data_IF_916702607942
#
_entry.id   IF_916702607942
#
_cell.length_a   1.000
_cell.length_b   1.000
_cell.length_c   1.000
_cell.angle_alpha   90.00
_cell.angle_beta   90.00
_cell.angle_gamma   90.00
#
_symmetry.space_group_name_H-M   'P 1'
#
loop_
_entity.id
_entity.type
_entity.pdbx_description
1 polymer ?
#
# COMPACT_ATOMS: atom_id res chain seq x y z
N UNK A 1 -2.31 -6.84 -16.14
CA UNK A 1 -1.54 -6.80 -15.27
C UNK A 1 -0.51 -7.36 -14.57
N UNK A 2 -0.61 -8.43 -14.40
CA UNK A 2 0.05 -9.45 -14.07
C UNK A 2 1.53 -9.59 -14.73
N UNK A 3 1.10 -9.47 -16.48
CA UNK A 3 2.44 -9.38 -17.49
C UNK A 3 3.33 -8.27 -17.30
N UNK A 4 2.39 -7.14 -17.87
CA UNK A 4 2.49 -5.42 -18.21
C UNK A 4 3.53 -5.17 -16.60
N UNK A 5 2.94 -5.32 -15.77
CA UNK A 5 3.54 -4.76 -14.61
C UNK A 5 5.58 -5.47 -14.21
N UNK A 6 5.11 -6.91 -13.90
CA UNK A 6 5.64 -8.00 -13.27
C UNK A 6 6.41 -8.80 -14.71
N UNK A 7 6.49 -9.19 -15.82
CA UNK A 7 6.73 -9.74 -16.76
C UNK A 7 8.70 -9.39 -16.35
N UNK A 8 9.40 -10.52 -16.59
CA UNK A 8 10.74 -10.88 -16.19
C UNK A 8 11.28 -9.71 -17.02
N UNK A 9 11.18 -9.38 -18.18
CA UNK A 9 12.38 -8.57 -18.95
C UNK A 9 11.26 -7.76 -19.28
N UNK A 10 10.03 -7.87 -19.47
CA UNK A 10 9.29 -6.54 -20.24
C UNK A 10 7.98 -5.84 -19.55
N UNK A 11 7.97 -6.21 -18.29
CA UNK A 11 6.82 -5.56 -17.38
C UNK A 11 7.46 -4.43 -16.63
N UNK A 12 6.83 -3.16 -16.48
CA UNK A 12 6.73 -1.79 -16.00
C UNK A 12 7.85 -1.33 -15.12
N UNK A 13 7.87 -2.61 -13.99
CA UNK A 13 8.59 -2.36 -13.04
C UNK A 13 10.21 -2.86 -13.15
N UNK A 14 10.49 -3.59 -14.52
CA UNK A 14 12.06 -4.06 -15.00
C UNK A 14 12.14 -3.43 -15.90
N UNK A 15 11.85 -2.27 -16.78
CA UNK A 15 12.09 -1.09 -17.48
C UNK A 15 12.25 0.11 -17.48
N UNK A 16 11.05 0.37 -16.66
CA UNK A 16 10.96 1.98 -16.37
C UNK A 16 12.13 2.09 -14.58
N UNK A 17 12.65 2.93 -14.31
CA UNK A 17 12.61 3.52 -13.12
C UNK A 17 11.63 3.99 -12.36
N UNK A 18 10.61 3.33 -11.82
CA UNK A 18 9.29 3.88 -11.87
C UNK A 18 9.22 5.13 -11.07
N UNK A 19 9.61 5.32 -9.75
CA UNK A 19 9.70 6.05 -8.99
C UNK A 19 10.68 6.83 -8.78
N UNK A 20 9.86 8.30 -8.12
CA UNK A 20 10.87 10.01 -8.07
C UNK A 20 10.35 11.01 -9.10
N UNK A 21 11.16 12.53 -9.08
CA UNK A 21 10.76 13.02 -10.00
C UNK A 21 11.31 12.72 -11.87
N UNK A 22 11.06 12.19 -11.91
CA UNK A 22 11.88 11.21 -12.79
C UNK A 22 10.39 9.95 -13.46
N UNK A 23 9.71 9.58 -12.27
CA UNK A 23 8.90 8.54 -12.82
C UNK A 23 7.29 8.68 -12.59
N UNK A 24 6.30 7.67 -12.72
CA UNK A 24 5.19 8.05 -13.88
C UNK A 24 4.47 8.92 -12.77
N UNK A 25 4.76 8.70 -11.11
CA UNK A 25 4.25 8.79 -9.61
C UNK A 25 5.17 9.14 -8.96
N UNK A 26 4.73 10.19 -8.06
CA UNK A 26 5.24 10.55 -6.63
C UNK A 26 4.37 9.75 -5.90
N UNK A 27 5.11 8.97 -5.05
CA UNK A 27 4.76 8.03 -3.59
C UNK A 27 4.91 9.08 -2.10
N UNK A 28 3.63 8.92 -1.32
CA UNK A 28 3.60 9.71 -0.30
C UNK A 28 5.17 9.97 0.82
N UNK A 29 6.11 8.49 0.77
CA UNK A 29 7.34 8.72 1.36
C UNK A 29 8.18 9.93 0.05
N UNK A 30 8.06 10.03 -1.15
CA UNK A 30 8.63 10.62 -1.84
C UNK A 30 8.24 12.10 -1.53
N UNK A 31 7.64 12.63 -1.65
CA UNK A 31 6.63 14.34 -0.83
C UNK A 31 7.13 14.47 0.12
N UNK A 32 7.34 14.13 1.59
CA UNK A 32 7.78 14.37 2.67
C UNK A 32 8.35 13.59 3.86
N UNK A 33 9.14 13.74 4.35
CA UNK A 33 9.77 13.22 5.10
C UNK A 33 8.54 12.91 6.63
N UNK A 34 7.85 13.75 6.79
CA UNK A 34 7.20 13.72 7.86
C UNK A 34 6.17 12.12 7.30
N UNK A 35 5.73 12.09 6.74
CA UNK A 35 5.00 10.28 5.94
C UNK A 35 6.05 9.36 6.71
N UNK A 36 7.44 9.45 6.40
CA UNK A 36 7.57 7.93 7.36
C UNK A 36 8.28 8.12 8.18
N UNK A 37 8.35 9.63 8.80
CA UNK A 37 8.26 9.45 10.43
C UNK A 37 7.21 9.09 11.36
N UNK A 38 5.92 9.63 10.85
CA UNK A 38 4.70 9.28 11.58
C UNK A 38 4.24 8.35 11.55
N UNK A 39 4.96 6.91 10.31
CA UNK A 39 4.55 5.71 10.04
C UNK A 39 5.61 4.92 11.17
N UNK A 40 6.39 5.25 10.94
CA UNK A 40 8.22 5.03 12.39
C UNK A 40 7.68 5.01 13.40
N UNK A 41 6.87 6.13 13.50
CA UNK A 41 6.49 6.71 15.13
C UNK A 41 5.18 5.27 15.67
N UNK A 42 4.63 5.11 14.60
CA UNK A 42 3.68 4.35 14.74
C UNK A 42 4.36 2.91 14.37
N UNK A 43 4.88 2.32 14.09
CA UNK A 43 5.29 0.83 14.27
C UNK A 43 6.49 0.87 15.56
N UNK A 44 6.93 1.76 16.02
CA UNK A 44 8.17 1.72 17.29
C UNK A 44 6.46 1.63 18.15
N UNK A 45 5.36 2.76 18.02
CA UNK A 45 4.50 2.42 19.42
C UNK A 45 3.80 1.07 19.23
N UNK A 46 3.24 0.77 18.27
CA UNK A 46 2.84 -0.60 18.36
C UNK A 46 3.93 -1.79 18.40
N UNK A 47 5.35 -1.99 18.67
CA UNK A 47 6.31 -2.62 18.83
C UNK A 47 6.15 -2.55 20.56
N UNK A 48 6.32 -1.31 21.46
CA UNK A 48 5.95 -1.12 22.39
C UNK A 48 4.57 -1.82 23.03
N UNK A 49 3.12 -1.87 22.42
CA UNK A 49 1.94 -2.01 22.75
C UNK A 49 2.12 -3.58 22.92
N UNK A 50 3.13 -4.54 22.17
CA UNK A 50 3.14 -5.49 22.10
C UNK A 50 4.17 -6.80 23.11
N UNK A 51 4.50 -5.83 24.33
CA UNK A 51 5.52 -6.25 25.07
C UNK A 51 6.99 -5.70 24.01
N UNK A 52 7.33 -5.13 23.23
CA UNK A 52 8.32 -5.08 23.13
C UNK A 52 9.25 -6.02 22.68
N UNK A 53 8.90 -7.54 21.86
CA UNK A 53 9.56 -8.38 21.65
C UNK A 53 11.15 -8.11 20.56
N UNK A 54 11.92 -9.05 21.25
CA UNK A 54 13.13 -9.02 20.15
C UNK A 54 13.41 -10.50 20.23
N UNK A 55 13.96 -11.08 19.30
CA UNK A 55 13.26 -9.84 17.54
C UNK A 55 12.34 -9.78 17.01
N UNK A 56 12.11 -8.71 16.86
CA UNK A 56 11.13 -8.30 15.70
C UNK A 56 11.06 -7.92 14.57
N UNK A 57 10.08 -8.88 13.69
CA UNK A 57 10.33 -8.95 12.35
C UNK A 57 9.87 -7.58 11.77
N UNK A 58 10.40 -6.34 11.41
CA UNK A 58 9.62 -5.63 10.79
C UNK A 58 9.71 -5.59 9.07
N UNK A 59 8.85 -6.07 8.63
CA UNK A 59 8.22 -6.23 7.06
C UNK A 59 7.85 -5.16 6.66
N UNK A 60 8.55 -4.84 5.01
CA UNK A 60 8.12 -3.50 4.01
C UNK A 60 7.91 -4.24 3.17
N UNK A 61 6.30 -4.07 3.00
CA UNK A 61 5.64 -5.01 1.13
C UNK A 61 6.32 -3.89 0.50
N UNK A 62 6.93 -4.01 -1.05
CA UNK A 62 7.00 -3.02 -1.87
C UNK A 62 7.75 -1.35 -1.68
N UNK A 63 8.68 -1.48 -1.13
CA UNK A 63 9.87 -0.71 -0.17
C UNK A 63 10.02 0.11 -1.41
N UNK A 64 9.71 0.09 -3.02
CA UNK A 64 10.44 1.05 -3.80
C UNK A 64 12.02 1.42 -3.59
N UNK A 65 12.44 2.96 -3.11
CA UNK A 65 13.39 3.26 -3.18
C UNK A 65 14.42 2.77 -1.65
N UNK A 66 13.11 2.52 -0.53
CA UNK A 66 13.40 2.42 0.70
C UNK A 66 13.24 3.63 1.45
N UNK A 67 12.89 5.08 0.64
CA UNK A 67 12.68 6.08 1.39
C UNK A 67 11.59 5.94 2.77
N UNK A 68 10.58 5.53 2.74
CA UNK A 68 9.60 5.28 3.95
C UNK A 68 10.12 4.51 4.75
N UNK A 69 11.06 3.40 4.65
CA UNK A 69 11.55 2.92 5.95
C UNK A 69 12.83 4.01 6.23
N UNK A 70 13.79 4.15 5.51
CA UNK A 70 15.05 5.01 5.88
C UNK A 70 14.54 6.55 7.18
N UNK A 71 13.32 6.44 6.69
CA UNK A 71 12.61 8.27 7.39
C UNK A 71 12.26 7.11 8.69
N UNK A 72 11.20 6.40 8.44
CA UNK A 72 10.96 5.39 9.59
C UNK A 72 12.16 4.93 10.85
N UNK A 73 12.99 4.58 10.30
CA UNK A 73 14.34 3.99 11.00
C UNK A 73 15.21 5.58 11.54
N UNK A 74 15.14 6.38 10.68
CA UNK A 74 15.73 7.93 11.54
C UNK A 74 14.90 8.34 12.38
N UNK A 75 13.69 8.23 12.48
CA UNK A 75 12.64 9.08 13.08
C UNK A 75 12.89 8.57 14.78
N UNK A 76 13.08 6.82 14.72
CA UNK A 76 12.67 6.44 15.69
C UNK A 76 13.99 5.98 16.84
N UNK A 77 15.30 6.40 16.61
CA UNK A 77 16.58 6.50 16.50
C UNK A 77 17.08 6.47 17.72
N UNK A 78 16.44 7.33 18.29
CA UNK A 78 16.42 7.79 20.00
C UNK A 78 15.44 6.22 20.74
N UNK A 79 14.37 5.62 20.21
CA UNK A 79 13.70 4.89 20.92
C UNK A 79 14.26 3.78 21.42
N UNK A 80 14.43 3.29 23.28
CA UNK A 80 15.62 2.43 23.22
C UNK A 80 15.14 1.26 22.91
N UNK A 81 16.12 0.04 22.86
CA UNK A 81 15.83 -1.05 22.72
C UNK A 81 14.86 -1.55 21.12
N UNK A 82 14.37 -0.22 20.29
CA UNK A 82 13.50 -0.73 19.17
C UNK A 82 14.13 -1.46 18.14
N UNK A 83 15.60 -0.50 17.70
CA UNK A 83 16.05 -0.65 16.89
C UNK A 83 17.18 -1.51 16.70
N UNK A 84 17.89 -2.22 17.90
CA UNK A 84 18.24 -4.01 18.67
C UNK A 84 17.62 -4.62 18.33
N UNK A 85 16.12 -4.56 18.24
CA UNK A 85 15.10 -5.95 18.62
C UNK A 85 14.64 -5.68 16.67
N UNK A 86 14.88 -4.98 16.10
CA UNK A 86 14.45 -4.81 14.39
C UNK A 86 15.27 -5.68 13.52
N UNK A 87 14.25 -6.97 13.54
CA UNK A 87 14.79 -7.60 12.18
C UNK A 87 14.01 -7.61 10.89
N UNK A 88 15.03 -6.51 9.70
CA UNK A 88 14.53 -5.97 8.64
C UNK A 88 14.12 -6.77 7.51
N UNK A 89 12.89 -7.01 6.99
CA UNK A 89 12.80 -7.89 5.93
C UNK A 89 11.92 -6.74 4.89
N UNK A 90 12.79 -7.02 3.56
CA UNK A 90 11.97 -6.05 2.47
C UNK A 90 11.18 -7.24 1.37
N UNK A 91 10.07 -7.28 1.31
CA UNK A 91 9.39 -8.31 0.20
C UNK A 91 9.73 -6.88 -1.26
N UNK A 92 10.66 -7.50 -2.35
CA UNK A 92 10.94 -6.67 -3.50
C UNK A 92 11.09 -7.64 -4.27
N UNK A 93 10.60 -7.62 -5.45
CA UNK A 93 11.45 -8.23 -6.75
C UNK A 93 12.29 -7.70 -7.93
N UNK A 94 11.96 -6.50 -7.61
CA UNK A 94 12.96 -5.53 -8.35
C UNK A 94 14.58 -5.51 -8.43
N UNK A 95 15.69 -6.35 -9.00
CA UNK A 95 17.03 -6.38 -8.45
C UNK A 95 17.71 -4.91 -8.46
N UNK A 96 17.35 -4.02 -9.35
CA UNK A 96 17.90 -2.34 -9.86
C UNK A 96 17.72 -1.72 -8.07
N UNK A 97 15.69 -1.95 -7.97
CA UNK A 97 15.45 -1.17 -6.33
C UNK A 97 16.53 -2.02 -5.62
N UNK A 98 16.47 -3.34 -5.24
CA UNK A 98 17.28 -3.70 -4.08
C UNK A 98 18.61 -3.15 -3.83
N UNK A 99 18.64 -2.59 -4.73
CA UNK A 99 20.43 -2.02 -4.66
C UNK A 99 20.41 -0.68 -4.46
N UNK A 100 19.09 -0.02 -4.15
CA UNK A 100 19.06 1.19 -4.29
C UNK A 100 18.96 1.02 -2.61
N UNK A 101 17.72 0.74 -1.57
CA UNK A 101 17.19 0.05 -0.96
C UNK A 101 18.81 -0.30 -0.02
N UNK A 102 19.33 -1.46 -0.62
CA UNK A 102 20.41 -1.56 0.28
C UNK A 102 21.76 -0.48 0.49
N UNK A 103 21.95 0.12 -0.26
CA UNK A 103 22.78 1.69 0.32
C UNK A 103 21.56 2.43 0.92
N UNK A 104 20.39 2.20 1.30
CA UNK A 104 19.42 3.23 1.73
C UNK A 104 20.00 3.38 3.63
N UNK A 105 19.31 1.31 3.74
CA UNK A 105 19.08 0.74 4.76
C UNK A 105 20.16 -0.05 5.35
N UNK A 106 21.39 0.03 4.70
CA UNK A 106 22.70 -0.77 4.89
C UNK A 106 23.08 -0.67 6.18
N UNK A 107 22.98 0.35 7.64
CA UNK A 107 22.92 0.47 8.87
C UNK A 107 22.18 -0.90 9.55
N UNK A 108 21.00 -1.29 8.91
CA UNK A 108 19.92 -2.35 9.69
C UNK A 108 20.34 -3.66 8.91
N UNK A 109 20.96 -3.83 8.38
CA UNK A 109 21.22 -5.19 7.42
C UNK A 109 20.10 -5.78 6.69
N UNK A 110 19.22 -5.59 5.89
CA UNK A 110 17.87 -5.54 5.18
C UNK A 110 18.10 -6.80 4.38
N UNK A 111 17.34 -8.03 4.56
CA UNK A 111 17.18 -9.02 3.93
C UNK A 111 15.69 -9.03 3.19
N UNK A 112 16.13 -9.57 1.50
CA UNK A 112 15.28 -9.34 0.86
C UNK A 112 14.58 -10.77 0.61
N UNK A 113 13.66 -10.43 0.26
CA UNK A 113 12.63 -11.56 0.05
C UNK A 113 11.77 -11.18 -1.24
N UNK A 114 11.04 -12.60 -1.90
CA UNK A 114 10.36 -12.35 -3.40
C UNK A 114 9.02 -12.24 -3.14
N UNK A 115 8.75 -13.08 -1.46
CA UNK A 115 7.07 -13.46 -0.97
C UNK A 115 7.28 -13.22 0.26
N UNK A 116 5.71 -12.88 0.94
CA UNK A 116 6.21 -12.73 2.40
C UNK A 116 5.82 -14.04 3.00
N UNK A 117 5.76 -15.64 2.22
CA UNK A 117 5.87 -16.33 3.32
C UNK A 117 7.18 -17.58 3.24
N UNK A 118 8.26 -16.38 2.42
CA UNK A 118 9.94 -16.56 3.07
C UNK A 118 10.45 -15.58 4.28
N UNK A 119 9.48 -15.00 4.57
CA UNK A 119 10.27 -13.77 5.53
C UNK A 119 10.14 -15.51 7.48
N UNK A 120 10.93 -15.24 7.92
CA UNK A 120 11.09 -15.70 9.36
C UNK A 120 10.27 -15.66 9.67
N UNK A 121 9.60 -16.69 10.73
CA UNK A 121 8.25 -16.57 11.67
C UNK A 121 8.74 -15.75 13.12
N UNK A 122 7.77 -15.36 14.02
CA UNK A 122 8.01 -14.78 14.64
C UNK A 122 7.42 -13.10 15.16
N UNK A 123 6.81 -12.36 15.99
CA UNK A 123 6.46 -11.16 15.93
C UNK A 123 6.76 -10.37 14.97
N UNK A 124 5.76 -9.67 14.55
CA UNK A 124 5.72 -8.65 13.13
C UNK A 124 5.44 -7.51 13.43
N UNK A 125 6.29 -6.76 12.54
CA UNK A 125 5.55 -5.18 12.39
C UNK A 125 5.40 -5.19 10.62
N UNK A 126 4.54 -5.35 10.05
CA UNK A 126 4.17 -4.88 8.68
C UNK A 126 3.80 -4.04 8.42
N UNK A 127 4.30 -2.84 7.08
CA UNK A 127 3.96 -1.84 6.43
C UNK A 127 3.51 -2.02 4.93
N UNK A 128 2.79 -1.53 4.54
CA UNK A 128 2.38 -1.31 3.08
C UNK A 128 2.04 0.05 2.62
N UNK A 129 2.82 0.45 1.31
CA UNK A 129 2.48 1.77 1.45
C UNK A 129 2.67 1.58 -0.16
N UNK A 130 1.12 2.10 -1.13
CA UNK A 130 1.14 1.78 -2.47
C UNK A 130 1.58 0.37 -2.84
N UNK A 131 1.19 -0.61 -2.18
CA UNK A 131 1.57 -2.02 -2.67
C UNK A 131 0.57 -2.72 -3.25
N UNK A 132 -0.81 -2.39 -2.95
CA UNK A 132 -1.70 -3.63 -2.70
C UNK A 132 -2.34 -3.08 -4.42
N UNK A 133 -2.50 -1.58 -4.48
CA UNK A 133 -3.04 -1.06 -5.86
C UNK A 133 -2.32 -1.63 -6.86
N UNK A 134 -1.12 -2.13 -6.90
CA UNK A 134 -0.18 -2.80 -8.09
C UNK A 134 -0.36 -4.04 -8.13
N UNK A 135 -1.26 -4.65 -7.37
CA UNK A 135 -1.70 -6.41 -7.56
C UNK A 135 -2.47 -6.47 -8.45
N UNK A 136 -2.43 -7.60 -9.08
CA UNK A 136 -3.30 -7.91 -10.16
C UNK A 136 -4.80 -8.01 -9.94
N UNK A 137 -6.09 -7.42 -10.32
CA UNK A 137 -7.48 -7.45 -10.75
C UNK A 137 -7.73 -7.93 -11.24
N UNK A 138 -8.85 -8.92 -11.33
CA UNK A 138 -9.90 -9.56 -12.18
C UNK A 138 -11.40 -8.41 -12.22
N UNK A 139 -11.34 -8.54 -13.41
CA UNK A 139 -12.68 -7.45 -13.64
C UNK A 139 -13.68 -8.53 -14.43
N UNK A 140 -15.08 -8.06 -13.80
CA UNK A 140 -16.64 -9.29 -14.20
C UNK A 140 -17.65 -8.20 -15.10
N UNK A 141 -18.83 -8.59 -15.42
CA UNK A 141 -19.66 -7.97 -15.84
C UNK A 141 -20.70 -9.07 -15.48
N UNK A 142 -21.56 -8.78 -15.10
CA UNK A 142 -23.03 -9.43 -14.78
C UNK A 142 -23.95 -9.49 -15.58
N UNK A 143 -24.28 -10.38 -16.39
CA UNK A 143 -25.34 -10.62 -17.19
C UNK A 143 -26.34 -11.25 -17.02
N UNK A 144 -27.44 -11.41 -17.66
CA UNK A 144 -29.06 -12.25 -17.51
C UNK A 144 -28.53 -13.81 -16.91
N UNK A 145 -27.67 -14.50 -17.26
CA UNK A 145 -26.55 -15.77 -16.76
C UNK A 145 -25.92 -15.86 -15.73
N UNK A 146 -25.42 -14.83 -15.43
CA UNK A 146 -24.18 -14.38 -14.32
C UNK A 146 -23.57 -13.74 -14.16
N UNK A 147 -22.34 -14.00 -13.56
CA UNK A 147 -21.33 -12.87 -13.82
C UNK A 147 -20.35 -13.89 -14.63
N UNK A 148 -19.84 -12.82 -15.50
CA UNK A 148 -18.57 -13.30 -16.69
C UNK A 148 -17.07 -12.51 -16.54
N UNK A 149 -16.80 -13.04 -16.55
CA UNK A 149 -14.75 -12.11 -16.81
C UNK A 149 -14.58 -11.79 -17.70
N UNK A 150 -14.35 -10.21 -17.84
CA UNK A 150 -13.62 -9.37 -18.81
C UNK A 150 -12.00 -9.54 -19.07
N UNK A 151 -11.94 -10.00 -20.56
CA UNK A 151 -10.68 -10.63 -20.60
C UNK A 151 -9.98 -9.79 -21.38
N UNK A 152 -9.14 -10.21 -21.63
CA UNK A 152 -8.03 -9.11 -22.76
C UNK A 152 -7.77 -10.19 -24.14
N UNK A 153 -8.19 -9.63 -25.19
CA UNK A 153 -7.84 -10.55 -26.38
C UNK A 153 -7.27 -9.87 -27.64
N UNK A 154 -7.50 -10.40 -28.84
CA UNK A 154 -7.25 -9.76 -30.09
C UNK A 154 -8.14 -8.87 -30.62
N UNK A 155 -8.34 -7.83 -31.59
CA UNK A 155 -9.18 -7.64 -32.39
C UNK A 155 -9.21 -8.16 -33.80
N UNK A 156 -10.13 -7.94 -35.00
CA UNK A 156 -9.92 -8.16 -36.07
C UNK A 156 -8.60 -8.42 -36.68
N UNK A 157 -7.84 -7.13 -36.38
CA UNK A 157 -6.15 -7.00 -36.89
C UNK A 157 -5.55 -8.23 -36.66
N UNK A 158 -5.53 -8.57 -35.35
CA UNK A 158 -5.01 -9.81 -34.52
C UNK A 158 -3.57 -9.03 -34.33
N UNK A 159 -3.32 -7.79 -34.07
CA UNK A 159 -2.16 -6.95 -33.53
C UNK A 159 -2.97 -6.16 -32.14
N UNK A 160 -3.62 -5.82 -32.32
CA UNK A 160 -4.47 -4.71 -31.22
C UNK A 160 -5.16 -5.47 -29.97
N UNK A 161 -4.66 -5.08 -28.98
CA UNK A 161 -5.39 -5.76 -27.43
C UNK A 161 -6.93 -5.01 -27.58
N UNK A 162 -8.20 -5.96 -27.05
CA UNK A 162 -8.91 -5.09 -26.88
C UNK A 162 -9.73 -5.92 -25.29
N UNK A 163 -10.94 -5.46 -24.89
CA UNK A 163 -11.57 -6.35 -23.65
C UNK A 163 -12.42 -6.81 -24.75
N UNK A 164 -13.09 -7.83 -23.85
CA UNK A 164 -14.41 -9.14 -23.80
C UNK A 164 -14.42 -9.63 -23.13
N UNK A 165 -15.59 -10.13 -23.18
CA UNK A 165 -16.70 -10.98 -22.39
C UNK A 165 -15.80 -12.58 -22.16
N UNK A 166 -15.66 -13.54 -21.27
CA UNK A 166 -15.45 -14.70 -21.36
C UNK A 166 -16.37 -15.39 -21.93
N UNK A 167 -16.29 -16.69 -22.79
CA UNK A 167 -17.23 -17.06 -23.41
C UNK A 167 -18.23 -17.89 -22.00
N UNK A 168 -17.98 -17.69 -21.04
CA UNK A 168 -18.61 -18.78 -20.20
C UNK A 168 -19.09 -18.05 -18.50
N UNK A 169 -19.66 -18.81 -18.28
CA UNK A 169 -19.82 -18.39 -16.46
C UNK A 169 -18.38 -18.39 -15.49
N UNK A 170 -18.24 -17.09 -15.21
CA UNK A 170 -17.02 -16.95 -14.23
C UNK A 170 -16.87 -18.04 -12.94
N UNK A 171 -15.81 -18.64 -12.67
CA UNK A 171 -15.86 -19.98 -11.79
C UNK A 171 -15.83 -19.05 -10.68
N UNK A 172 -15.66 -17.53 -10.64
CA UNK A 172 -15.40 -16.90 -8.92
C UNK A 172 -16.85 -16.00 -8.83
N UNK A 173 -17.57 -16.21 -9.60
CA UNK A 173 -19.45 -16.14 -9.25
C UNK A 173 -19.59 -16.20 -7.96
N UNK A 174 -19.33 -17.08 -7.38
CA UNK A 174 -19.50 -16.94 -5.46
C UNK A 174 -18.87 -16.09 -4.56
N UNK A 175 -17.91 -15.41 -5.21
CA UNK A 175 -17.29 -14.11 -4.47
C UNK A 175 -17.67 -13.29 -4.44
N UNK A 176 -18.15 -12.80 -5.61
CA UNK A 176 -18.13 -11.81 -6.07
C UNK A 176 -20.13 -11.31 -5.46
N UNK A 177 -20.36 -9.97 -5.39
CA UNK A 177 -21.78 -9.52 -4.86
C UNK A 177 -23.05 -10.00 -5.52
N UNK A 178 -24.40 -10.23 -4.51
CA UNK A 178 -25.42 -10.23 -6.02
C UNK A 178 -25.70 -8.78 -6.48
N UNK A 179 -26.06 -8.75 -7.73
CA UNK A 179 -26.03 -6.88 -7.94
C UNK A 179 -26.50 -7.31 -9.20
N UNK A 180 -27.61 -6.17 -10.11
CA UNK A 180 -28.20 -6.31 -11.26
C UNK A 180 -27.46 -6.69 -12.43
N UNK A 181 -28.25 -7.13 -13.65
CA UNK A 181 -27.56 -6.93 -14.83
C UNK A 181 -27.10 -5.92 -14.89
N UNK A 182 -25.67 -5.60 -15.72
CA UNK A 182 -24.76 -4.74 -16.43
C UNK A 182 -24.23 -4.22 -15.38
N UNK A 183 -24.53 -4.84 -14.17
CA UNK A 183 -22.96 -4.69 -12.64
C UNK A 183 -21.82 -4.69 -13.13
N UNK A 184 -20.69 -3.97 -12.69
CA UNK A 184 -19.51 -4.38 -13.10
C UNK A 184 -18.66 -4.75 -11.59
N UNK A 185 -17.56 -5.84 -11.39
CA UNK A 185 -16.96 -6.28 -10.63
C UNK A 185 -15.59 -6.37 -10.49
N UNK A 186 -14.89 -6.24 -9.62
CA UNK A 186 -13.46 -6.31 -9.32
C UNK A 186 -13.28 -7.07 -7.94
N UNK A 187 -11.87 -8.31 -8.13
CA UNK A 187 -11.64 -8.70 -7.32
C UNK A 187 -10.00 -8.85 -7.63
N UNK A 188 -9.29 -8.70 -6.20
CA UNK A 188 -7.44 -9.25 -6.52
C UNK A 188 -7.80 -10.60 -5.34
N UNK A 189 -7.68 -11.95 -5.86
CA UNK A 189 -6.91 -12.78 -5.78
C UNK A 189 -5.46 -12.55 -4.55
N UNK A 190 -4.82 -12.26 -5.64
CA UNK A 190 -3.24 -11.83 -4.91
C UNK A 190 -3.46 -10.79 -3.90
N UNK A 191 -3.85 -9.77 -3.63
CA UNK A 191 -3.84 -8.65 -2.19
C UNK A 191 -4.81 -9.66 -1.22
N UNK A 192 -5.62 -10.78 -1.47
CA UNK A 192 -6.88 -11.63 -0.49
C UNK A 192 -5.52 -12.35 0.01
N UNK A 193 -5.03 -12.74 -0.76
CA UNK A 193 -3.97 -13.94 -0.46
C UNK A 193 -2.83 -13.39 0.50
N UNK A 194 -2.02 -11.89 0.08
CA UNK A 194 -1.03 -11.46 1.13
C UNK A 194 -1.85 -10.72 2.07
N UNK A 195 -3.02 -10.57 2.17
CA UNK A 195 -3.87 -10.55 3.48
C UNK A 195 -4.32 -11.17 4.68
N UNK A 196 -4.48 -12.53 3.84
CA UNK A 196 -4.30 -13.88 4.58
C UNK A 196 -2.89 -14.34 5.52
N UNK A 197 -2.01 -14.15 4.26
CA UNK A 197 -0.89 -14.44 4.69
C UNK A 197 -0.49 -13.37 6.04
N UNK A 198 -0.67 -12.15 5.78
CA UNK A 198 -0.10 -11.42 7.46
C UNK A 198 -1.32 -11.52 8.24
N UNK A 199 -2.41 -12.14 8.15
CA UNK A 199 -3.28 -12.46 9.27
C UNK A 199 -2.97 -13.65 9.88
N UNK A 200 -2.46 -14.86 9.55
CA UNK A 200 -2.09 -15.45 10.21
C UNK A 200 -0.88 -15.53 10.43
N UNK A 201 0.22 -14.80 10.52
CA UNK A 201 1.65 -14.69 10.60
C UNK A 201 1.22 -14.09 11.92
N UNK A 202 0.09 -12.85 12.02
CA UNK A 202 -0.15 -11.75 13.11
C UNK A 202 -0.90 -12.75 13.98
N UNK A 203 -1.96 -13.54 13.29
CA UNK A 203 -2.90 -15.04 14.52
C UNK A 203 -1.87 -15.39 15.02
N UNK A 204 -0.86 -16.00 14.80
CA UNK A 204 0.24 -17.22 15.24
C UNK A 204 1.29 -16.53 16.15
N UNK A 205 1.99 -15.43 15.84
CA UNK A 205 2.99 -14.94 16.80
C UNK A 205 2.58 -13.05 17.30
N UNK A 206 1.78 -13.10 16.95
CA UNK A 206 1.59 -11.42 17.74
C UNK A 206 1.88 -10.83 16.12
N UNK A 207 1.73 -9.34 16.53
CA UNK A 207 1.66 -8.15 15.46
C UNK A 207 0.38 -7.17 15.19
N UNK A 208 1.56 -6.22 14.44
CA UNK A 208 0.49 -5.63 13.71
C UNK A 208 0.87 -5.49 11.87
N UNK A 209 -0.26 -4.99 11.31
CA UNK A 209 0.04 -4.37 9.78
C UNK A 209 -0.74 -3.05 10.02
N UNK A 210 0.09 -2.24 9.10
CA UNK A 210 -0.27 -0.65 8.72
C UNK A 210 -0.42 -0.87 6.58
N UNK A 211 -1.45 -0.44 6.05
CA UNK A 211 -1.86 -0.99 4.90
C UNK A 211 -2.23 0.55 4.24
N UNK A 212 -1.65 0.83 4.20
CA UNK A 212 -2.25 2.89 3.20
C UNK A 212 -1.87 2.20 1.70
N UNK A 213 -3.03 2.62 1.20
CA UNK A 213 -3.29 2.52 -0.25
C UNK A 213 -4.78 3.59 -0.84
N UNK A 214 -4.41 3.94 -2.23
CA UNK A 214 -5.60 4.36 -2.89
C UNK A 214 -6.94 3.46 -2.59
N UNK A 215 -8.21 3.35 -2.10
CA UNK A 215 -9.32 2.40 -2.52
C UNK A 215 -10.65 3.18 -1.55
N UNK A 216 -11.67 2.24 -1.90
CA UNK A 216 -12.56 2.64 -0.81
C UNK A 216 -13.15 1.39 -0.23
N UNK A 217 -14.46 1.55 0.00
CA UNK A 217 -14.89 0.10 0.95
C UNK A 217 -16.43 -0.14 -0.30
N UNK A 218 -16.12 0.08 -1.54
CA UNK A 218 -17.55 -0.28 -2.43
C UNK A 218 -17.57 -2.00 -2.10
N UNK A 219 -16.77 -3.01 -1.41
CA UNK A 219 -16.84 -4.49 -1.82
C UNK A 219 -16.48 -4.68 -3.36
N UNK A 220 -15.80 -4.05 -4.11
CA UNK A 220 -15.30 -4.55 -5.48
C UNK A 220 -16.54 -4.02 -6.54
N UNK A 221 -17.43 -3.76 -5.98
CA UNK A 221 -18.65 -2.57 -7.09
C UNK A 221 -18.44 -2.03 -7.96
N UNK A 222 -17.31 -1.49 -8.58
CA UNK A 222 -16.73 -0.88 -9.66
C UNK A 222 -15.34 -1.51 -10.17
N UNK A 223 -15.33 -1.11 -11.60
CA UNK A 223 -13.86 -1.08 -12.18
C UNK A 223 -13.14 0.08 -11.92
N UNK A 224 -12.04 0.27 -11.25
CA UNK A 224 -11.08 0.88 -11.27
C UNK A 224 -9.74 1.25 -11.83
N UNK A 225 -9.13 -0.26 -12.47
CA UNK A 225 -8.18 -0.21 -13.21
C UNK A 225 -7.91 0.67 -14.18
N UNK A 226 -7.00 1.37 -13.66
CA UNK A 226 -6.32 2.78 -14.67
C UNK A 226 -4.71 2.68 -15.24
N UNK A 227 -4.38 3.44 -16.12
CA UNK A 227 -3.12 3.57 -16.54
C UNK A 227 -2.91 4.76 -16.23
N UNK A 228 -1.24 4.59 -16.32
CA UNK A 228 -0.79 6.47 -16.06
C UNK A 228 0.79 6.55 -16.85
N UNK A 229 1.00 7.45 -17.69
CA UNK A 229 2.56 7.61 -18.17
C UNK A 229 2.75 8.45 -18.48
N UNK A 230 3.72 9.40 -18.03
CA UNK A 230 4.18 10.80 -18.43
C UNK A 230 3.59 11.48 -17.05
N UNK A 231 2.92 11.47 -16.54
CA UNK A 231 2.26 11.61 -15.45
C UNK A 231 0.61 12.13 -15.78
N UNK A 232 0.09 11.31 -17.00
CA UNK A 232 -1.21 11.52 -17.40
C UNK A 232 -1.89 10.24 -17.50
N UNK A 233 -3.21 10.18 -17.70
CA UNK A 233 -4.10 8.86 -18.02
C UNK A 233 -3.98 8.41 -19.38
N UNK A 234 -3.37 7.16 -19.02
CA UNK A 234 -3.41 6.61 -20.21
C UNK A 234 -4.05 5.09 -20.57
N UNK A 235 -4.23 4.46 -21.67
CA UNK A 235 -5.41 3.57 -22.37
C UNK A 235 -4.26 2.28 -21.58
N UNK A 236 -4.73 1.64 -21.19
CA UNK A 236 -4.50 0.44 -19.96
C UNK A 236 -4.22 -0.69 -21.19
N UNK A 237 -4.72 -1.04 -22.11
CA UNK A 237 -4.11 -1.79 -23.37
C UNK A 237 -3.36 -1.29 -24.63
N UNK A 238 -3.08 -0.05 -24.53
CA UNK A 238 -2.45 0.51 -25.77
C UNK A 238 -0.53 0.47 -25.45
N UNK A 239 0.00 0.52 -24.34
CA UNK A 239 1.33 0.23 -24.31
C UNK A 239 1.69 -0.88 -22.88
N UNK A 240 1.73 -1.76 -22.65
CA UNK A 240 1.85 -2.94 -22.18
C UNK A 240 3.40 -3.06 -21.64
N UNK A 241 3.89 -3.19 -20.20
CA UNK A 241 5.13 -2.77 -20.08
C UNK A 241 5.70 -1.47 -19.83
N UNK A 242 5.20 -0.32 -20.16
CA UNK A 242 5.34 1.11 -20.52
C UNK A 242 4.59 1.61 -19.85
N UNK A 243 3.57 1.52 -19.48
CA UNK A 243 2.53 2.19 -18.62
C UNK A 243 2.17 1.13 -17.28
N UNK A 244 2.50 2.37 -15.96
CA UNK A 244 2.05 1.80 -15.00
C UNK A 244 0.53 1.68 -15.14
N UNK A 245 0.39 0.45 -14.11
CA UNK A 245 -0.90 0.29 -14.09
C UNK A 245 -1.21 0.17 -12.79
N UNK A 246 -3.22 0.35 -12.16
CA UNK A 246 -3.08 0.30 -10.76
C UNK A 246 -4.88 0.41 -10.57
N UNK A 247 -5.26 -0.13 -9.83
CA UNK A 247 -6.59 -0.36 -9.20
C UNK A 247 -6.64 -0.03 -7.85
N UNK A 248 -8.17 0.50 -7.85
CA UNK A 248 -8.38 0.69 -6.37
C UNK A 248 -8.21 -0.57 -5.16
N UNK A 249 -7.82 -0.34 -4.33
CA UNK A 249 -8.02 -1.30 -3.07
C UNK A 249 -8.96 -1.29 -2.04
N UNK A 250 -9.82 -2.51 -2.24
CA UNK A 250 -11.20 -3.20 -1.43
C UNK A 250 -10.67 -3.38 0.07
N UNK A 251 -10.55 -2.45 0.73
CA UNK A 251 -10.53 -2.56 2.39
C UNK A 251 -11.14 -3.26 2.96
N UNK A 252 -12.55 -3.84 2.58
CA UNK A 252 -13.59 -4.68 3.36
C UNK A 252 -12.94 -5.89 2.58
N UNK A 253 -12.76 -5.95 1.62
CA UNK A 253 -11.85 -7.77 1.42
C UNK A 253 -10.28 -8.15 1.65
N UNK A 254 -9.78 -6.81 1.60
CA UNK A 254 -8.57 -7.21 2.40
C UNK A 254 -8.13 -7.47 4.12
N UNK A 255 -9.87 -6.89 5.01
CA UNK A 255 -9.91 -7.02 6.51
C UNK A 255 -10.69 -8.53 6.52
N UNK A 256 -11.62 -8.87 5.73
CA UNK A 256 -12.36 -10.28 5.56
C UNK A 256 -11.27 -11.26 5.20
N UNK A 257 -10.57 -10.59 4.54
CA UNK A 257 -9.52 -12.15 3.88
C UNK A 257 -7.83 -12.10 5.48
N UNK A 258 -7.73 -11.03 5.67
CA UNK A 258 -6.98 -11.20 6.89
C UNK A 258 -7.61 -11.71 8.50
N UNK A 259 -8.71 -11.33 8.82
CA UNK A 259 -9.37 -12.47 9.46
C UNK A 259 -9.46 -12.49 10.54
N UNK A 260 -8.77 -10.81 11.23
CA UNK A 260 -8.02 -10.48 12.48
C UNK A 260 -8.72 -8.89 12.34
N UNK A 261 -9.07 -8.54 13.48
CA UNK A 261 -9.20 -7.66 13.95
C UNK A 261 -8.96 -6.06 13.26
N UNK A 262 -9.46 -5.08 12.40
CA UNK A 262 -8.57 -4.32 11.42
C UNK A 262 -9.34 -2.99 12.12
N UNK A 263 -8.70 -2.00 12.14
CA UNK A 263 -9.12 -0.79 12.52
C UNK A 263 -9.19 0.31 11.25
N UNK A 264 -10.35 0.72 10.50
CA UNK A 264 -10.75 1.70 9.61
C UNK A 264 -11.04 1.16 8.69
N UNK A 265 -11.03 1.22 7.36
CA UNK A 265 -10.03 2.81 7.16
C UNK A 265 -10.49 3.99 7.60
N UNK A 266 -9.59 4.91 7.46
CA UNK A 266 -9.80 5.93 7.61
C UNK A 266 -8.96 6.84 6.45
N UNK A 267 -9.28 8.36 5.85
CA UNK A 267 -8.74 9.04 5.13
C UNK A 267 -7.13 9.31 6.14
N UNK A 268 -6.11 9.17 4.86
CA UNK A 268 -4.58 9.79 5.02
C UNK A 268 -4.90 10.64 5.80
N UNK A 269 -5.24 11.59 5.18
CA UNK A 269 -5.21 13.28 6.16
C UNK A 269 -5.47 13.00 7.59
N UNK A 270 -6.23 11.85 7.39
CA UNK A 270 -7.24 12.31 8.98
C UNK A 270 -6.04 11.31 10.20
N UNK A 271 -5.99 10.40 9.69
CA UNK A 271 -5.00 9.62 10.13
C UNK A 271 -3.63 10.04 10.77
N UNK A 272 -2.47 11.14 9.68
CA UNK A 272 -1.63 11.61 10.13
C UNK A 272 -1.99 12.49 10.35
N UNK A 273 -2.81 13.95 10.73
CA UNK A 273 -3.32 14.60 11.41
C UNK A 273 -3.31 13.93 13.10
N UNK A 274 -3.86 12.88 13.41
CA UNK A 274 -3.86 12.14 14.14
C UNK A 274 -2.38 11.75 15.35
N UNK A 275 -1.74 11.49 14.68
CA UNK A 275 -0.61 11.14 14.54
C UNK A 275 0.72 12.38 14.70
N UNK A 276 -0.07 13.34 14.22
CA UNK A 276 0.75 15.05 14.75
C UNK A 276 1.43 15.13 13.95
N UNK A 277 0.49 15.38 12.78
CA UNK A 277 1.85 16.13 10.99
C UNK A 277 1.57 17.26 11.73
N UNK A 278 0.92 17.98 11.68
CA UNK A 278 1.08 19.56 11.91
C UNK A 278 1.99 19.80 12.84
N UNK A 279 2.29 19.64 13.80
CA UNK A 279 3.48 19.55 15.06
C UNK A 279 4.71 19.30 14.37
N UNK A 280 4.48 18.16 13.54
CA UNK A 280 5.68 17.67 13.08
C UNK A 280 6.49 18.73 12.02
N UNK A 281 5.53 19.45 10.82
CA UNK A 281 5.87 20.34 10.30
C UNK A 281 5.97 21.03 11.12
N UNK A 282 5.32 22.23 11.87
CA UNK A 282 5.92 23.16 12.67
C UNK A 282 7.09 23.04 13.28
N UNK A 283 7.51 21.88 13.67
CA UNK A 283 9.14 21.67 14.01
C UNK A 283 10.50 21.60 13.35
N UNK A 284 9.57 20.80 12.17
CA UNK A 284 10.67 21.49 10.95
C UNK A 284 10.82 22.80 10.56
N UNK A 285 9.74 23.73 10.48
CA UNK A 285 9.67 25.06 9.72
C UNK A 285 10.42 25.91 11.02
N UNK A 286 10.95 25.62 12.03
CA UNK A 286 11.44 26.39 13.04
C UNK A 286 12.83 26.47 12.72
N UNK A 287 13.27 25.35 12.07
CA UNK A 287 14.89 26.19 11.57
C UNK A 287 14.89 26.08 10.11
N UNK A 288 13.82 26.02 9.49
CA UNK A 288 14.17 26.29 7.84
C UNK A 288 14.11 27.77 7.38
N UNK A 289 14.70 27.77 6.15
CA UNK A 289 14.39 29.18 5.36
C UNK A 289 12.80 28.98 5.24
N UNK A 290 12.68 30.43 4.06
CA UNK A 290 11.26 30.82 3.65
C UNK A 290 11.13 29.88 2.53
N UNK A 291 11.94 29.84 1.50
CA UNK A 291 11.49 28.59 0.22
C UNK A 291 11.47 27.40 1.11
N UNK A 292 12.52 26.68 2.16
CA UNK A 292 11.88 25.39 2.84
C UNK A 292 10.57 25.58 3.58
N UNK A 293 10.19 26.67 4.33
CA UNK A 293 8.63 26.56 4.88
C UNK A 293 7.68 26.00 3.85
N UNK A 294 7.92 27.06 2.70
CA UNK A 294 6.72 27.40 1.87
C UNK A 294 6.90 25.51 1.16
N UNK A 295 7.82 24.69 1.17
CA UNK A 295 8.13 23.58 0.60
C UNK A 295 7.14 22.53 1.71
N UNK A 296 7.78 22.77 2.66
CA UNK A 296 7.03 21.94 3.96
C UNK A 296 5.63 22.02 3.61
N UNK A 297 5.02 22.93 3.59
CA UNK A 297 3.84 23.49 3.82
C UNK A 297 2.74 22.94 2.25
N UNK A 298 3.47 22.94 1.51
CA UNK A 298 3.09 22.37 0.06
C UNK A 298 3.11 20.87 -0.04
N UNK A 299 4.26 20.60 0.13
CA UNK A 299 4.07 19.11 0.96
C UNK A 299 3.00 18.19 1.91
N UNK A 300 3.19 19.28 3.23
CA UNK A 300 2.12 18.58 4.25
C UNK A 300 1.00 18.88 3.68
N UNK A 301 0.10 20.07 2.92
CA UNK A 301 -1.25 20.02 1.85
C UNK A 301 -1.14 19.00 0.97
N UNK A 302 -0.28 18.47 0.20
CA UNK A 302 -0.35 17.47 -0.79
C UNK A 302 -0.87 15.44 -0.08
N UNK A 303 -0.21 16.06 1.20
CA UNK A 303 -0.56 14.05 1.89
C UNK A 303 -1.96 14.50 2.64
N UNK A 304 -2.27 15.89 3.62
CA UNK A 304 -3.61 16.18 4.13
C UNK A 304 -4.80 15.94 3.56
N UNK A 305 -4.42 16.98 2.84
CA UNK A 305 -5.66 18.00 2.06
C UNK A 305 -6.72 17.21 1.44
N UNK A 306 -8.05 17.09 1.42
CA UNK A 306 -9.29 16.44 1.25
C UNK A 306 -8.62 16.06 -0.36
N UNK A 307 -8.64 17.07 -0.79
CA UNK A 307 -8.52 17.48 -2.54
C UNK A 307 -7.48 17.24 -3.38
N UNK A 308 -6.07 16.83 -2.39
CA UNK A 308 -4.97 15.84 -2.61
C UNK A 308 -5.41 14.20 -2.28
N UNK A 309 -4.24 14.34 -1.44
CA UNK A 309 -4.41 12.46 -0.93
C UNK A 309 -4.93 12.50 0.38
N UNK A 310 -5.56 13.35 1.17
CA UNK A 310 -6.21 13.28 2.73
C UNK A 310 -7.09 12.18 2.40
N UNK A 311 -8.19 12.05 1.28
CA UNK A 311 -9.11 11.61 1.45
C UNK A 311 -9.57 10.25 0.34
N UNK A 312 -8.35 9.95 -0.69
CA UNK A 312 -8.45 9.44 -1.79
C UNK A 312 -7.38 8.18 -1.22
N UNK A 313 -6.28 8.64 -0.41
CA UNK A 313 -5.58 7.57 0.27
C UNK A 313 -6.68 6.94 1.42
N UNK A 314 -6.05 5.94 1.91
CA UNK A 314 -7.14 4.88 3.05
C UNK A 314 -5.29 4.02 4.00
N UNK A 315 -6.36 4.33 4.73
CA UNK A 315 -5.36 3.73 6.16
C UNK A 315 -5.80 2.97 6.62
N UNK A 316 -5.56 1.79 6.69
CA UNK A 316 -6.02 0.79 7.22
C UNK A 316 -5.38 -0.39 8.70
N UNK A 317 -5.03 -0.60 9.39
CA UNK A 317 -4.99 -1.41 10.79
C UNK A 317 -4.79 -2.57 10.79
N UNK A 318 -4.41 -3.82 10.89
CA UNK A 318 -4.80 -4.67 11.35
C UNK A 318 -3.70 -5.56 12.26
N UNK A 319 -4.45 -6.05 13.38
CA UNK A 319 -3.34 -6.55 14.98
C UNK A 319 -4.74 -7.20 15.34
N UNK A 320 -3.65 -7.15 16.72
CA UNK A 320 -4.40 -7.68 18.23
C UNK A 320 -4.67 -6.67 18.71
N UNK A 321 -6.29 -6.86 18.88
CA UNK A 321 -7.39 -6.13 19.58
C UNK A 321 -7.19 -5.85 21.63
N UNK A 322 -6.12 -6.38 21.69
CA UNK A 322 -5.75 -6.71 23.23
C UNK A 322 -5.85 -5.50 23.78
N UNK A 323 -5.28 -4.35 23.15
CA UNK A 323 -5.17 -2.76 24.09
C UNK A 323 -5.61 -2.26 23.18
N UNK A 324 -6.90 -2.13 22.45
CA UNK A 324 -8.18 -0.99 21.94
C UNK A 324 -7.48 -0.81 20.67
N UNK A 325 -8.08 0.99 20.18
CA UNK A 325 -7.88 0.83 18.99
C UNK A 325 -6.36 1.68 19.00
N UNK A 326 -5.60 1.75 17.97
CA UNK A 326 -4.55 2.31 17.56
C UNK A 326 -4.07 3.64 17.61
N UNK A 327 -3.32 4.31 17.96
CA UNK A 327 -3.06 5.73 17.77
C UNK A 327 -3.76 5.79 16.45
N UNK A 328 -4.29 7.18 15.63
CA UNK A 328 -4.70 7.38 14.63
C UNK A 328 -5.85 7.03 13.95
N UNK A 329 -6.86 6.09 14.42
CA UNK A 329 -7.51 5.48 14.45
C UNK A 329 -8.55 4.88 16.01
N UNK A 330 -8.52 5.61 16.95
CA UNK A 330 -9.50 5.87 17.82
C UNK A 330 -9.74 7.87 17.56
N UNK A 331 -11.08 8.12 17.92
CA UNK A 331 -11.31 9.13 18.38
C UNK A 331 -10.59 9.36 19.69
N UNK A 332 -9.60 10.73 19.71
CA UNK A 332 -9.31 11.49 20.85
C UNK A 332 -10.72 12.10 21.13
N UNK A 333 -10.70 12.58 22.37
CA UNK A 333 -12.28 13.21 22.65
C UNK A 333 -11.42 14.53 21.75
N UNK A 334 -12.74 14.99 20.96
CA UNK A 334 -12.17 16.34 20.63
C UNK A 334 -12.06 17.53 21.68
N UNK A 335 -10.85 18.30 21.68
CA UNK A 335 -10.27 19.10 23.06
C UNK A 335 -11.32 19.75 23.04
N UNK A 336 -12.37 19.41 24.85
CA UNK A 336 -13.34 20.08 25.23
C UNK A 336 -13.03 22.14 24.58
N UNK A 337 -13.81 22.88 24.25
CA UNK A 337 -14.04 24.21 23.72
C UNK A 337 -12.47 24.84 23.92
#
# INVERSE_FOLDING_TARGET
MTEALGHPRLGYYRKAMPLGVVGDFTTAPEISQIFGELLGAWLAERWMAIDRPAPVRLIELGPGRGTLMSDALRATRTLPGFHDAIDLHLIEIDEPLRGLQATALAPFRPTWHARLDSVPEGPTLVVANEFFDALPVRQFERTDKGWVERMVGLAADGETLRFALAPGLSPFASLLPEAPVGSQAELSEAAQAIADQIGQRIRRHGGWALIVDYGDERAGRALSLQGVRGHRGADVLAHPGETDLSAHVDFTALAKAGGLPSFGPVGQGEFLQRLGALQRAAALKAHADEPQRQAIDAALARLIAPDQMGTLFRVMAVGDARGGAPAGFSNFPASAT
#
